data_IF_803479206295
#
_entry.id   IF_803479206295
#
_cell.length_a   1.000
_cell.length_b   1.000
_cell.length_c   1.000
_cell.angle_alpha   90.00
_cell.angle_beta   90.00
_cell.angle_gamma   90.00
#
_symmetry.space_group_name_H-M   'P 1'
#
loop_
_entity.id
_entity.type
_entity.pdbx_description
1 polymer ?
#
# COMPACT_ATOMS: atom_id res chain seq x y z
N UNK A 1 9.09 -14.69 5.86
CA UNK A 1 11.03 -14.43 6.45
C UNK A 1 10.12 -13.04 7.02
N UNK A 2 11.20 -12.53 7.85
CA UNK A 2 10.82 -11.86 9.40
C UNK A 2 11.52 -10.33 8.72
N UNK A 3 12.27 -10.03 7.61
CA UNK A 3 12.50 -9.37 6.91
C UNK A 3 11.57 -8.72 6.20
N UNK A 4 10.71 -9.13 5.00
CA UNK A 4 10.12 -8.90 4.04
C UNK A 4 8.42 -8.77 5.19
N UNK A 5 8.33 -9.54 5.65
CA UNK A 5 7.60 -9.14 6.76
C UNK A 5 7.30 -8.01 7.69
N UNK A 6 8.23 -7.54 7.94
CA UNK A 6 8.55 -6.42 8.33
C UNK A 6 8.54 -5.21 7.47
N UNK A 7 8.74 -5.03 6.27
CA UNK A 7 8.73 -4.00 5.26
C UNK A 7 7.87 -4.35 5.03
N UNK A 8 6.55 -4.98 4.01
CA UNK A 8 4.94 -5.29 4.33
C UNK A 8 4.49 -4.33 5.34
N UNK A 9 5.38 -4.47 6.34
CA UNK A 9 4.25 -3.41 7.78
C UNK A 9 4.63 -2.25 7.31
N UNK A 10 5.89 -1.95 7.12
CA UNK A 10 6.40 -0.37 6.57
C UNK A 10 5.71 0.22 5.75
N UNK A 11 5.76 -0.80 4.47
CA UNK A 11 5.41 -0.14 3.31
C UNK A 11 3.43 -0.17 3.40
N UNK A 12 2.66 -1.01 3.91
CA UNK A 12 0.92 -0.64 4.35
C UNK A 12 0.68 0.37 5.17
N UNK A 13 2.18 0.60 6.32
CA UNK A 13 1.99 1.83 6.69
C UNK A 13 1.87 2.77 5.99
N UNK A 14 3.02 3.37 5.29
CA UNK A 14 3.33 4.61 4.21
C UNK A 14 2.27 4.77 3.15
N UNK A 15 2.14 3.64 2.92
CA UNK A 15 0.93 3.90 1.55
C UNK A 15 0.01 4.07 2.49
N UNK A 16 -0.62 3.79 3.49
CA UNK A 16 -2.14 4.29 4.19
C UNK A 16 -1.81 5.44 4.69
N UNK A 17 -0.60 6.14 5.08
CA UNK A 17 -0.57 7.88 5.43
C UNK A 17 -0.42 8.38 4.23
N UNK A 18 0.30 8.22 3.26
CA UNK A 18 0.17 8.69 1.77
C UNK A 18 -1.36 9.19 1.31
N UNK A 19 -2.38 7.69 1.28
CA UNK A 19 -3.55 7.73 0.62
C UNK A 19 -4.57 8.70 1.60
N UNK A 20 -4.51 8.57 2.99
CA UNK A 20 -5.00 8.67 4.17
C UNK A 20 -5.49 10.48 3.79
N UNK A 21 -3.93 10.51 4.49
CA UNK A 21 -3.74 12.10 4.47
C UNK A 21 -3.16 12.87 3.47
N UNK A 22 -4.01 13.06 2.55
CA UNK A 22 -3.75 13.48 1.57
C UNK A 22 -3.30 15.40 1.80
N UNK A 23 -2.87 15.92 0.83
CA UNK A 23 -2.41 17.63 0.74
C UNK A 23 -2.91 18.44 2.05
N UNK A 24 -4.17 18.23 2.79
CA UNK A 24 -4.12 19.73 3.59
C UNK A 24 -3.39 19.40 4.64
N UNK A 25 -2.52 18.08 5.04
CA UNK A 25 -2.30 18.08 6.49
C UNK A 25 -0.48 18.12 6.25
N UNK A 26 -0.31 19.67 6.37
CA UNK A 26 0.97 20.00 6.40
C UNK A 26 2.10 19.46 7.30
N UNK A 27 1.79 18.58 8.27
CA UNK A 27 3.21 17.77 9.29
C UNK A 27 3.39 16.68 8.34
N UNK A 28 2.63 15.82 7.92
CA UNK A 28 2.45 14.73 6.84
C UNK A 28 3.34 15.18 5.52
N UNK A 29 3.44 16.29 5.36
CA UNK A 29 4.18 16.24 3.89
C UNK A 29 5.38 16.83 4.24
N UNK A 30 5.83 17.34 5.37
CA UNK A 30 7.00 18.00 5.92
C UNK A 30 7.74 16.78 6.48
N UNK A 31 7.64 15.45 6.46
CA UNK A 31 7.96 14.25 7.62
C UNK A 31 7.87 13.10 6.13
N UNK A 32 7.11 13.01 4.81
CA UNK A 32 6.72 12.38 3.91
C UNK A 32 6.86 13.26 2.82
N UNK A 33 7.63 13.04 1.64
CA UNK A 33 7.58 13.66 0.32
C UNK A 33 7.07 13.39 -0.57
N UNK A 34 5.27 13.14 0.01
CA UNK A 34 4.16 12.70 -0.54
C UNK A 34 4.23 12.81 -1.71
N UNK A 35 4.34 14.19 -2.65
CA UNK A 35 4.26 14.91 -2.96
C UNK A 35 5.12 14.48 -5.11
N UNK A 36 6.44 14.00 -4.49
CA UNK A 36 7.55 13.26 -4.74
C UNK A 36 7.02 12.07 -5.76
N UNK A 37 6.71 12.41 -6.92
CA UNK A 37 6.21 11.35 -8.12
C UNK A 37 7.23 10.13 -7.80
N UNK A 38 8.74 10.52 -7.62
CA UNK A 38 9.71 9.48 -7.63
C UNK A 38 9.28 8.43 -6.56
N UNK A 39 8.97 9.21 -5.60
CA UNK A 39 9.00 8.79 -4.01
C UNK A 39 7.46 7.93 -4.11
N UNK A 40 6.71 8.15 -4.62
CA UNK A 40 5.16 7.43 -5.21
C UNK A 40 5.67 6.34 -5.90
N UNK A 41 6.27 6.76 -6.62
CA UNK A 41 6.59 5.66 -7.72
C UNK A 41 7.12 4.25 -7.10
N UNK A 42 8.40 4.78 -6.82
CA UNK A 42 9.14 3.93 -5.76
C UNK A 42 8.83 3.38 -4.73
N UNK A 43 7.94 3.62 -4.00
CA UNK A 43 6.78 3.10 -3.19
C UNK A 43 5.94 2.00 -3.62
N UNK A 44 5.03 2.66 -4.43
CA UNK A 44 4.15 2.07 -5.46
C UNK A 44 4.92 0.46 -6.11
N UNK A 45 6.30 0.24 -6.47
CA UNK A 45 6.57 -1.07 -7.01
C UNK A 45 7.33 -1.93 -5.84
N UNK A 46 7.70 -1.50 -5.14
CA UNK A 46 8.15 -2.38 -3.87
C UNK A 46 6.94 -2.46 -2.94
N UNK A 47 5.89 -1.92 -2.70
CA UNK A 47 4.79 -2.86 -2.32
C UNK A 47 4.45 -3.26 -2.92
N UNK A 48 3.89 -3.50 -4.19
CA UNK A 48 3.44 -4.42 -5.51
C UNK A 48 4.49 -6.00 -5.29
N UNK A 49 6.07 -5.48 -5.34
CA UNK A 49 6.99 -6.44 -5.45
C UNK A 49 6.81 -7.47 -3.81
N UNK A 50 7.13 -6.35 -3.02
CA UNK A 50 6.48 -7.15 -2.02
C UNK A 50 5.74 -7.92 -1.57
N UNK A 51 4.65 -7.25 -1.67
CA UNK A 51 3.05 -8.12 -1.83
C UNK A 51 2.92 -9.52 -2.48
N UNK A 52 3.72 -9.64 -3.66
CA UNK A 52 4.10 -10.95 -4.61
C UNK A 52 4.53 -11.76 -3.98
N UNK A 53 6.09 -11.55 -3.56
CA UNK A 53 6.42 -12.26 -2.55
C UNK A 53 6.01 -12.94 -1.38
N UNK A 54 5.43 -12.09 -0.67
CA UNK A 54 4.38 -12.77 0.52
C UNK A 54 3.52 -13.22 -0.19
N UNK A 55 2.96 -13.29 -0.95
CA UNK A 55 1.54 -14.29 -1.62
C UNK A 55 2.30 -15.54 -2.04
N UNK A 56 3.33 -15.52 -2.88
CA UNK A 56 4.50 -16.56 -2.96
C UNK A 56 4.91 -17.42 -2.31
N UNK A 57 5.54 -17.09 -1.05
CA UNK A 57 6.09 -17.41 0.13
C UNK A 57 5.61 -17.81 1.54
N UNK A 58 4.10 -18.28 1.82
CA UNK A 58 3.44 -18.61 2.61
C UNK A 58 4.50 -19.12 4.12
N UNK A 59 4.68 -18.53 5.36
CA UNK A 59 5.15 -19.04 6.29
C UNK A 59 4.54 -20.58 6.36
N UNK A 60 5.15 -21.44 7.21
CA UNK A 60 4.55 -22.52 7.41
C UNK A 60 3.10 -22.66 8.51
N UNK A 61 2.07 -23.34 8.06
CA UNK A 61 0.71 -23.05 9.00
C UNK A 61 -0.58 -22.53 7.99
N UNK A 62 -1.40 -22.59 8.50
CA UNK A 62 -3.11 -21.77 7.62
C UNK A 62 -2.41 -20.54 7.22
N UNK A 63 -2.07 -20.45 5.81
CA UNK A 63 -1.58 -19.58 5.34
C UNK A 63 -2.44 -18.12 5.51
N UNK A 64 -3.70 -18.79 5.34
CA UNK A 64 -4.44 -17.54 4.70
C UNK A 64 -5.04 -16.56 5.85
N UNK A 65 -4.66 -16.42 6.74
CA UNK A 65 -5.23 -15.41 7.65
C UNK A 65 -3.64 -14.83 8.42
N UNK A 66 -2.78 -15.08 7.97
CA UNK A 66 -1.16 -14.30 8.14
C UNK A 66 -0.90 -13.42 7.42
N UNK A 67 -0.66 -13.48 6.46
CA UNK A 67 0.16 -12.89 5.56
C UNK A 67 -0.51 -12.54 4.38
N UNK A 68 -1.55 -12.99 3.96
CA UNK A 68 -1.95 -13.02 3.01
C UNK A 68 -3.00 -11.79 2.71
N UNK A 69 -3.79 -11.04 4.04
CA UNK A 69 -4.37 -10.06 4.03
C UNK A 69 -3.37 -8.72 3.74
N UNK A 70 -1.75 -8.22 4.44
CA UNK A 70 -1.47 -7.50 4.67
C UNK A 70 -0.88 -7.45 3.16
N UNK A 71 -0.95 -8.59 2.61
CA UNK A 71 -0.15 -9.09 1.02
C UNK A 71 -1.00 -8.09 -0.28
N UNK A 72 -2.48 -8.53 0.11
CA UNK A 72 -4.03 -8.26 -0.48
C UNK A 72 -3.65 -7.03 -0.48
N UNK A 73 -4.01 -6.01 0.95
CA UNK A 73 -4.23 -4.77 0.87
C UNK A 73 -2.85 -4.13 0.12
N UNK A 74 -1.32 -4.26 0.66
CA UNK A 74 -0.82 -3.88 0.09
C UNK A 74 -0.61 -3.64 -1.41
N UNK A 75 -0.39 -5.07 -1.86
CA UNK A 75 -1.25 -4.68 -3.57
C UNK A 75 -1.70 -3.95 -3.53
N UNK A 76 -3.16 -3.72 -3.46
CA UNK A 76 -3.81 -2.80 -3.47
C UNK A 76 -3.56 -1.07 -3.77
N UNK A 77 -2.76 -1.10 -2.32
CA UNK A 77 -2.49 -0.12 -2.41
C UNK A 77 -1.15 0.92 -2.95
N UNK A 78 -0.26 -0.45 -3.10
CA UNK A 78 0.65 0.25 -4.37
C UNK A 78 0.79 0.07 -5.41
N UNK A 79 -0.54 -0.76 -6.33
CA UNK A 79 -1.23 -0.47 -7.30
C UNK A 79 -2.11 1.00 -7.59
N UNK A 80 -2.67 1.71 -6.42
CA UNK A 80 -3.06 2.55 -6.04
C UNK A 80 -2.25 3.90 -6.73
N UNK A 81 -0.92 3.56 -5.63
CA UNK A 81 0.12 4.83 -6.43
C UNK A 81 1.02 4.70 -7.69
N UNK A 82 1.00 3.47 -8.13
CA UNK A 82 1.58 3.46 -9.40
C UNK A 82 0.08 4.23 -10.75
N UNK A 83 -1.63 4.14 -10.14
CA UNK A 83 -2.14 4.52 -10.78
C UNK A 83 -2.51 5.84 -10.85
N UNK A 84 -1.69 6.80 -9.88
CA UNK A 84 -1.96 8.07 -9.55
C UNK A 84 -0.77 8.66 -10.29
N UNK A 85 0.45 8.11 -10.33
CA UNK A 85 1.50 8.13 -10.94
C UNK A 85 1.45 8.21 -12.48
N UNK A 86 0.93 7.55 -13.05
CA UNK A 86 0.72 7.00 -14.32
C UNK A 86 -0.64 8.04 -15.17
N UNK A 87 -1.15 8.29 -14.58
CA UNK A 87 -2.43 9.27 -14.78
C UNK A 87 -2.46 10.82 -14.29
N UNK A 88 -1.41 10.58 -13.11
CA UNK A 88 -1.09 12.09 -12.77
C UNK A 88 -0.18 12.65 -13.37
N UNK A 89 0.76 12.30 -14.78
CA UNK A 89 1.75 12.05 -15.68
C UNK A 89 1.29 12.41 -16.62
N UNK A 90 0.45 11.77 -17.19
CA UNK A 90 -0.33 11.90 -18.80
C UNK A 90 -1.13 13.32 -19.10
N UNK A 91 -0.06 14.17 -19.96
CA UNK A 91 -0.31 15.05 -20.66
C UNK A 91 -1.30 15.25 -21.98
N UNK A 92 -1.80 13.66 -22.06
CA UNK A 92 -3.04 13.34 -22.84
C UNK A 92 -4.28 13.17 -21.49
N UNK A 93 -4.92 13.73 -22.26
CA UNK A 93 -6.54 13.49 -21.95
C UNK A 93 -6.71 11.92 -21.67
N UNK A 94 -6.23 10.84 -20.87
CA UNK A 94 -5.95 9.61 -21.16
C UNK A 94 -7.24 9.42 -19.92
N UNK A 95 -8.43 9.33 -20.24
CA UNK A 95 -9.29 8.66 -19.02
C UNK A 95 -9.13 7.55 -18.40
N UNK A 96 -9.04 7.18 -16.98
CA UNK A 96 -9.05 5.93 -16.79
C UNK A 96 -10.50 5.33 -16.95
N UNK A 97 -10.12 3.91 -17.50
CA UNK A 97 -11.41 3.25 -17.26
C UNK A 97 -12.12 3.21 -15.98
N UNK A 98 -13.51 3.18 -15.81
CA UNK A 98 -14.35 3.20 -15.00
C UNK A 98 -13.79 2.87 -13.62
N UNK A 99 -14.07 1.56 -13.74
CA UNK A 99 -13.35 0.67 -12.68
C UNK A 99 -12.15 1.15 -12.05
N UNK A 100 -11.17 1.27 -12.74
CA UNK A 100 -10.06 2.16 -12.07
C UNK A 100 -10.34 3.04 -11.55
N UNK A 101 -11.33 4.05 -12.05
CA UNK A 101 -11.20 5.76 -11.45
C UNK A 101 -12.07 5.43 -10.16
N UNK A 102 -12.91 4.84 -10.23
CA UNK A 102 -14.00 4.32 -9.10
C UNK A 102 -13.03 3.59 -7.92
N UNK A 103 -12.13 2.55 -8.26
CA UNK A 103 -11.40 1.96 -7.29
C UNK A 103 -10.35 2.86 -6.69
N UNK A 104 -9.64 3.05 -7.40
CA UNK A 104 -8.03 3.43 -7.00
C UNK A 104 -7.81 4.96 -6.98
N UNK A 105 -8.74 5.85 -7.65
CA UNK A 105 -8.49 6.93 -7.32
C UNK A 105 -10.09 7.99 -6.39
N UNK A 106 -11.03 7.68 -6.64
CA UNK A 106 -12.52 7.67 -5.82
C UNK A 106 -12.51 7.29 -4.73
N UNK A 107 -11.80 5.80 -4.66
CA UNK A 107 -12.21 5.14 -3.55
C UNK A 107 -10.41 4.92 -2.09
N UNK A 108 -9.82 5.28 -3.00
CA UNK A 108 -8.23 5.38 -2.45
C UNK A 108 -8.73 5.52 -1.07
N UNK A 109 -8.92 6.39 -0.41
CA UNK A 109 -8.83 6.29 1.09
C UNK A 109 -9.28 5.35 1.66
N UNK A 110 -10.50 4.38 1.35
CA UNK A 110 -10.61 3.44 1.97
C UNK A 110 -9.62 2.34 1.43
N UNK A 111 -9.14 1.94 0.59
CA UNK A 111 -7.69 1.64 0.83
C UNK A 111 -6.34 1.65 1.47
N UNK A 112 -6.25 3.30 1.85
CA UNK A 112 -5.74 3.75 2.66
C UNK A 112 -5.62 3.19 3.88
N UNK A 113 -7.19 3.30 4.47
CA UNK A 113 -7.60 3.06 6.07
C UNK A 113 -7.13 1.62 5.97
N UNK A 114 -7.41 0.78 4.89
CA UNK A 114 -7.45 -0.58 4.94
C UNK A 114 -5.79 -0.91 5.25
N UNK A 115 -4.50 -0.45 4.77
CA UNK A 115 -3.51 -0.32 4.75
C UNK A 115 -2.75 -0.11 6.07
N UNK A 116 -3.38 0.76 6.78
CA UNK A 116 -3.31 1.47 7.91
C UNK A 116 -3.50 0.68 9.04
N UNK A 117 -4.46 0.07 8.72
CA UNK A 117 -5.46 -1.04 9.75
C UNK A 117 -4.35 -1.84 9.80
N UNK A 118 -4.11 -2.85 8.64
CA UNK A 118 -3.44 -3.98 8.40
C UNK A 118 -1.80 -3.92 8.86
N UNK A 119 -1.13 -2.86 8.90
CA UNK A 119 0.14 -2.41 9.09
C UNK A 119 -0.44 -2.36 10.90
N UNK A 120 -0.50 -1.54 11.63
CA UNK A 120 -1.04 -1.66 12.89
C UNK A 120 -1.06 -3.00 13.52
N UNK A 121 -2.38 -3.53 13.16
CA UNK A 121 -2.91 -5.32 13.52
C UNK A 121 -1.19 -5.49 13.42
N UNK A 122 -0.74 -6.09 12.05
CA UNK A 122 0.31 -6.97 11.98
C UNK A 122 1.92 -6.36 12.83
N UNK A 123 1.73 -5.23 13.26
CA UNK A 123 2.67 -4.97 13.55
C UNK A 123 2.67 -4.99 15.25
N UNK A 124 1.30 -4.72 15.79
CA UNK A 124 0.94 -5.03 17.36
C UNK A 124 1.12 -6.53 17.81
N UNK A 125 0.30 -7.12 16.82
CA UNK A 125 -0.23 -8.64 17.26
C UNK A 125 0.96 -9.90 16.13
N UNK A 126 2.18 -9.47 16.17
CA UNK A 126 2.98 -10.15 15.54
C UNK A 126 2.90 -11.74 15.40
N UNK A 127 2.47 -12.00 17.46
CA UNK A 127 2.11 -13.63 17.88
C UNK A 127 1.39 -14.26 17.39
N UNK A 128 -0.35 -13.57 17.24
CA UNK A 128 -0.88 -14.35 16.08
C UNK A 128 -0.81 -14.81 15.01
N UNK A 129 0.07 -14.16 14.59
CA UNK A 129 1.01 -14.74 13.01
C UNK A 129 2.42 -16.73 13.05
N UNK A 130 3.19 -16.37 14.63
CA UNK A 130 3.94 -16.88 14.47
C UNK A 130 3.93 -17.85 15.10
N UNK A 131 2.38 -18.62 15.53
CA UNK A 131 2.10 -19.45 16.48
C UNK A 131 1.19 -20.72 15.83
#
# INVERSE_FOLDING_TARGET
>A
MLQFYFLSVMLNLLIGIMLVFNKEDSAVEKLLDTEDKLFQLVVGILSVFVALIKLLSPVKGVPFFGDFLPALIGFAGGACLLVHYFYGKSTAEVQPPELINQIFIENQRYIGIACLACAVIHFICPAVLFL
#
